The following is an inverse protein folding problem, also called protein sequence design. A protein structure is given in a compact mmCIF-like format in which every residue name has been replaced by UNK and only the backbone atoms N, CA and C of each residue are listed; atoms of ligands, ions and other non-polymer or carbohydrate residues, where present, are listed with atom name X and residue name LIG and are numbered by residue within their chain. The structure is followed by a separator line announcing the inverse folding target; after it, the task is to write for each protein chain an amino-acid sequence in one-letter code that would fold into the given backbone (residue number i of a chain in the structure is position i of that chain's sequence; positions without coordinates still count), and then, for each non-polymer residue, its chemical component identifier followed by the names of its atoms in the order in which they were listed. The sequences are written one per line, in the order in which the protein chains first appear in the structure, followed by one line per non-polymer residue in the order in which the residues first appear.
data_IF_166284012661
#
_entry.id   IF_166284012661
#
_cell.length_a   1.000
_cell.length_b   1.000
_cell.length_c   1.000
_cell.angle_alpha   90.00
_cell.angle_beta   90.00
_cell.angle_gamma   90.00
#
_symmetry.space_group_name_H-M   'P 1'
#
loop_
_entity.id
_entity.type
_entity.pdbx_description
1 polymer ?
#
# COMPACT_ATOMS: atom_id res chain seq x y z
N UNK A 1 -5.76 -5.94 27.48
CA UNK A 1 -4.46 -6.08 26.29
C UNK A 1 -3.69 -7.13 26.90
N UNK A 2 -4.18 -8.30 26.22
CA UNK A 2 -2.86 -9.49 26.58
C UNK A 2 -2.41 -9.55 25.36
N UNK A 3 -0.63 -9.91 25.17
CA UNK A 3 -0.02 -10.22 23.86
C UNK A 3 -0.30 -11.67 23.57
N UNK A 4 -0.86 -12.35 22.99
CA UNK A 4 -1.08 -13.83 22.64
C UNK A 4 -0.38 -14.35 21.85
N UNK A 5 1.22 -14.18 21.21
CA UNK A 5 2.07 -14.91 20.70
C UNK A 5 3.36 -14.50 20.94
N UNK A 6 4.81 -15.53 20.68
CA UNK A 6 5.59 -15.58 20.81
C UNK A 6 6.48 -15.17 19.32
N UNK A 7 7.60 -14.49 18.96
CA UNK A 7 8.59 -14.86 17.94
C UNK A 7 9.11 -15.63 18.07
N UNK A 8 10.25 -16.61 17.29
CA UNK A 8 11.25 -16.88 17.39
C UNK A 8 12.08 -16.54 16.50
N UNK A 9 13.65 -16.53 16.31
CA UNK A 9 14.38 -16.08 15.76
C UNK A 9 14.04 -17.05 14.14
N UNK A 10 14.16 -16.84 13.18
CA UNK A 10 13.46 -17.65 11.56
C UNK A 10 15.27 -16.98 11.30
N UNK A 11 15.18 -18.07 10.16
CA UNK A 11 16.08 -17.86 9.03
C UNK A 11 16.92 -16.81 8.31
N UNK A 12 17.87 -16.08 8.07
CA UNK A 12 17.77 -15.00 6.83
C UNK A 12 17.58 -15.21 6.08
N UNK A 13 15.96 -15.46 5.71
CA UNK A 13 15.58 -15.36 3.73
C UNK A 13 14.41 -14.51 3.26
N UNK A 14 14.95 -13.52 4.54
CA UNK A 14 14.20 -12.47 3.74
C UNK A 14 15.27 -11.17 3.27
N UNK A 15 14.53 -10.31 2.00
CA UNK A 15 15.19 -9.42 1.59
C UNK A 15 14.36 -8.15 1.96
N UNK A 16 14.78 -6.68 1.93
CA UNK A 16 13.93 -5.82 2.15
C UNK A 16 13.79 -4.92 0.51
N UNK A 17 12.90 -3.95 0.35
CA UNK A 17 12.26 -3.25 -0.60
C UNK A 17 11.47 -3.36 -1.37
N UNK A 18 11.00 -2.58 -2.05
CA UNK A 18 9.37 -2.74 -2.38
C UNK A 18 9.69 -3.13 -4.11
N UNK A 19 8.62 -3.72 -4.50
CA UNK A 19 8.24 -4.27 -6.09
C UNK A 19 7.94 -3.26 -6.49
N UNK A 20 6.60 -3.31 -5.94
CA UNK A 20 5.08 -2.71 -6.60
C UNK A 20 4.15 -1.69 -5.75
N UNK A 21 3.72 -0.41 -6.42
CA UNK A 21 2.41 -0.45 -5.43
C UNK A 21 1.42 -0.42 -6.78
N UNK A 22 -0.01 -0.50 -5.85
CA UNK A 22 -1.14 -0.72 -6.47
C UNK A 22 -2.03 0.30 -5.69
N UNK A 23 -2.05 1.12 -6.37
CA UNK A 23 -2.85 2.70 -5.87
C UNK A 23 -4.69 2.36 -6.32
N UNK A 24 -5.04 2.51 -5.28
CA UNK A 24 -6.80 2.59 -5.56
C UNK A 24 -7.63 3.66 -5.81
N UNK A 25 -8.30 3.70 -6.72
CA UNK A 25 -9.20 5.08 -7.05
C UNK A 25 -10.34 5.68 -5.96
N UNK A 26 -9.74 6.85 -5.48
CA UNK A 26 -10.92 7.54 -4.97
C UNK A 26 -11.38 6.84 -3.27
N UNK A 27 -11.12 7.37 -2.13
CA UNK A 27 -11.17 6.72 -0.81
C UNK A 27 -13.00 6.59 -0.67
N UNK A 28 -13.88 7.32 -1.07
CA UNK A 28 -15.01 6.90 -1.30
C UNK A 28 -15.94 5.85 -1.78
N UNK A 29 -15.50 5.06 -2.68
CA UNK A 29 -16.01 4.30 -3.31
C UNK A 29 -15.62 3.02 -3.24
N UNK A 30 -14.72 2.60 -3.15
CA UNK A 30 -13.63 1.29 -3.68
C UNK A 30 -13.67 0.44 -3.01
N UNK A 31 -13.54 0.36 -1.73
CA UNK A 31 -13.24 -0.63 -0.68
C UNK A 31 -13.77 -0.43 0.77
N UNK A 32 -15.17 -0.52 0.76
CA UNK A 32 -15.81 -1.06 1.18
C UNK A 32 -14.93 -2.25 2.93
N UNK A 33 -15.28 -1.27 4.24
CA UNK A 33 -14.54 -1.96 4.80
C UNK A 33 -15.18 -3.31 4.95
N UNK A 34 -14.94 -4.20 4.72
CA UNK A 34 -15.02 -5.43 5.16
C UNK A 34 -14.12 -6.07 5.99
N UNK A 35 -13.58 -5.98 6.32
CA UNK A 35 -12.40 -5.96 7.70
C UNK A 35 -13.56 -5.73 9.20
N UNK A 36 -14.45 -6.67 9.15
CA UNK A 36 -14.50 -6.78 10.51
C UNK A 36 -13.13 -7.37 11.41
N UNK A 37 -12.20 -6.69 11.62
CA UNK A 37 -11.66 -7.10 12.57
C UNK A 37 -12.17 -6.94 13.48
N UNK A 38 -12.51 -8.56 14.19
CA UNK A 38 -13.20 -8.36 15.37
C UNK A 38 -12.27 -8.48 16.32
N UNK A 39 -12.17 -7.50 17.24
CA UNK A 39 -12.05 -6.73 17.95
C UNK A 39 -10.89 -7.47 18.86
N UNK A 40 -10.19 -8.31 18.51
CA UNK A 40 -9.65 -9.14 19.68
C UNK A 40 -8.08 -9.37 19.25
N UNK A 41 -8.33 -9.99 17.89
CA UNK A 41 -7.53 -11.24 16.86
C UNK A 41 -6.94 -10.58 15.77
N UNK A 42 -6.07 -10.02 15.09
CA UNK A 42 -5.50 -10.06 14.08
C UNK A 42 -4.83 -11.58 13.72
N UNK A 43 -5.80 -12.26 13.10
CA UNK A 43 -5.48 -13.63 12.95
C UNK A 43 -5.05 -13.40 11.34
N UNK A 44 -3.65 -14.54 11.01
CA UNK A 44 -3.09 -14.54 9.82
C UNK A 44 -3.97 -14.78 8.76
N UNK A 45 -5.22 -14.65 9.22
CA UNK A 45 -6.22 -14.17 7.82
C UNK A 45 -6.69 -12.66 7.85
N UNK A 46 -5.68 -12.15 7.28
CA UNK A 46 -5.55 -10.66 6.65
C UNK A 46 -6.85 -10.59 6.29
N UNK A 47 -7.54 -9.72 5.53
CA UNK A 47 -8.64 -9.73 4.88
C UNK A 47 -9.19 -10.92 4.21
N UNK A 48 -10.23 -11.49 5.17
CA UNK A 48 -10.86 -12.78 4.77
C UNK A 48 -12.10 -12.36 4.01
N UNK A 49 -12.37 -11.26 3.26
CA UNK A 49 -13.35 -10.82 2.28
C UNK A 49 -13.00 -9.51 2.00
N UNK A 50 -13.37 -8.78 0.47
CA UNK A 50 -13.11 -8.12 -0.17
C UNK A 50 -14.41 -7.89 -0.91
N UNK A 51 -14.93 -6.26 -0.38
CA UNK A 51 -16.45 -6.21 -1.05
C UNK A 51 -16.15 -4.73 -1.78
N UNK A 52 -16.13 -5.10 -2.73
CA UNK A 52 -16.27 -3.52 -3.33
C UNK A 52 -17.70 -3.48 -3.80
N UNK A 53 -17.92 -1.77 -2.97
CA UNK A 53 -19.28 -1.61 -3.00
C UNK A 53 -19.79 -1.15 -4.35
N UNK A 54 -21.00 -1.72 -4.50
CA UNK A 54 -21.67 -1.46 -5.75
C UNK A 54 -20.87 -2.05 -7.22
N UNK A 55 -22.05 -3.05 -7.82
CA UNK A 55 -21.63 -3.44 -9.07
C UNK A 55 -20.82 -2.55 -10.37
N UNK A 56 -19.70 -1.68 -9.52
CA UNK A 56 -18.55 -1.36 -10.77
C UNK A 56 -17.20 -1.54 -10.06
N UNK A 57 -16.56 -2.34 -11.04
CA UNK A 57 -14.97 -2.62 -10.40
C UNK A 57 -14.25 -2.21 -10.44
N UNK A 58 -13.68 -2.43 -8.55
CA UNK A 58 -12.88 -1.86 -8.72
C UNK A 58 -11.77 -1.65 -9.58
N UNK A 59 -10.86 -0.49 -9.60
CA UNK A 59 -10.03 -0.26 -10.38
C UNK A 59 -8.79 0.03 -9.59
N UNK A 60 -8.04 -0.72 -9.81
CA UNK A 60 -6.43 -0.38 -9.08
C UNK A 60 -5.29 -0.25 -10.46
N UNK A 61 -4.00 0.83 -9.75
CA UNK A 61 -3.55 1.39 -10.96
C UNK A 61 -2.15 0.42 -10.48
N UNK A 62 -1.17 -0.24 -11.02
CA UNK A 62 -0.37 -0.25 -11.14
C UNK A 62 1.01 0.46 -11.32
N UNK A 63 2.06 0.65 -10.29
CA UNK A 63 3.29 1.15 -10.48
C UNK A 63 4.52 -0.12 -10.30
N UNK A 64 5.31 -0.25 -11.36
CA UNK A 64 6.37 -1.01 -10.66
C UNK A 64 7.56 -0.29 -9.95
N UNK A 65 8.17 -0.59 -9.39
CA UNK A 65 9.23 0.02 -8.71
C UNK A 65 10.83 -0.37 -8.95
N UNK A 66 11.65 0.61 -9.06
CA UNK A 66 13.20 -0.20 -8.94
C UNK A 66 13.20 -0.72 -7.49
N UNK A 67 13.75 -1.58 -7.36
CA UNK A 67 14.12 -2.45 -6.22
C UNK A 67 15.26 -1.26 -5.44
N UNK A 68 15.16 -1.06 -4.28
CA UNK A 68 16.02 -0.47 -3.34
C UNK A 68 15.84 1.29 -3.46
N UNK A 69 15.09 2.12 -4.27
CA UNK A 69 14.88 3.29 -4.23
C UNK A 69 13.80 3.56 -3.49
N UNK A 70 12.43 2.60 -2.97
CA UNK A 70 11.43 2.58 -2.33
C UNK A 70 11.21 2.32 -0.98
N UNK A 71 10.65 3.40 -0.36
CA UNK A 71 10.48 2.37 1.59
C UNK A 71 9.01 2.53 1.98
N UNK A 72 8.47 1.77 2.71
CA UNK A 72 7.76 1.80 3.63
C UNK A 72 7.79 2.03 4.82
N UNK A 73 7.84 2.95 6.03
CA UNK A 73 7.78 3.37 7.68
C UNK A 73 6.22 2.67 7.77
N UNK A 74 6.25 2.35 9.34
CA UNK A 74 5.13 2.44 10.07
C UNK A 74 5.45 2.76 11.33
N UNK A 75 4.83 3.93 11.77
CA UNK A 75 5.39 4.35 13.32
C UNK A 75 4.30 4.69 13.87
N UNK A 76 4.68 4.31 15.53
CA UNK A 76 3.56 3.82 16.70
C UNK A 76 3.83 5.36 17.55
N UNK A 77 3.05 5.67 17.27
CA UNK A 77 2.79 7.17 18.39
C UNK A 77 1.48 7.01 19.39
N UNK A 78 2.78 6.64 20.81
CA UNK A 78 1.74 6.51 21.79
C UNK A 78 2.00 7.16 22.74
N UNK A 79 0.55 7.92 23.13
CA UNK A 79 0.67 8.86 24.66
C UNK A 79 0.17 8.24 25.58
N UNK A 80 1.13 8.01 26.76
CA UNK A 80 0.27 7.52 27.66
C UNK A 80 -0.72 8.61 28.83
N UNK A 81 0.09 9.74 28.45
CA UNK A 81 -0.75 10.93 29.41
C UNK A 81 -2.05 11.31 28.75
N UNK A 82 -2.59 11.00 27.62
CA UNK A 82 -3.85 11.56 26.85
C UNK A 82 -4.46 9.79 26.67
N UNK A 83 -3.70 8.73 26.72
CA UNK A 83 -4.34 7.74 26.62
C UNK A 83 -4.73 7.10 25.39
N UNK A 84 -3.99 7.57 23.78
CA UNK A 84 -4.36 7.60 23.18
C UNK A 84 -2.65 6.91 22.30
N UNK A 85 -3.12 5.94 21.53
CA UNK A 85 -1.99 5.03 20.31
C UNK A 85 -3.07 4.91 18.89
N UNK A 86 -1.78 5.62 17.92
CA UNK A 86 -2.53 5.84 16.40
C UNK A 86 -1.36 5.04 15.61
N UNK A 87 -1.20 4.72 14.58
CA UNK A 87 -0.31 4.49 13.94
C UNK A 87 0.16 5.45 12.20
N UNK A 88 1.14 5.84 12.03
CA UNK A 88 1.57 6.81 11.14
C UNK A 88 2.56 5.68 10.22
N UNK A 89 1.60 5.81 9.05
CA UNK A 89 2.49 4.97 7.89
C UNK A 89 2.82 5.94 6.82
N UNK A 90 3.80 5.70 6.44
CA UNK A 90 4.71 6.72 5.97
C UNK A 90 5.08 5.65 4.52
N UNK A 91 4.71 6.08 3.10
CA UNK A 91 5.62 5.37 2.05
C UNK A 91 6.17 6.56 1.00
N UNK A 92 7.48 6.29 0.83
CA UNK A 92 8.15 6.92 0.01
C UNK A 92 8.67 6.09 -1.46
N UNK A 93 8.09 6.76 -2.19
CA UNK A 93 8.25 6.38 -3.62
C UNK A 93 8.54 7.05 -4.65
N UNK A 94 10.07 6.17 -5.74
CA UNK A 94 10.50 7.01 -6.39
C UNK A 94 10.49 6.27 -8.23
N UNK A 95 10.12 7.20 -8.88
CA UNK A 95 9.76 6.51 -10.33
C UNK A 95 10.56 7.19 -10.74
N UNK A 96 11.03 6.26 -11.94
CA UNK A 96 12.49 6.96 -12.93
C UNK A 96 11.40 8.02 -14.37
N UNK A 97 12.02 8.34 -14.61
CA UNK A 97 11.47 9.25 -16.08
C UNK A 97 10.57 10.42 -16.03
N UNK A 98 10.79 10.79 -15.75
CA UNK A 98 10.05 12.18 -16.28
C UNK A 98 9.15 11.97 -17.59
N UNK A 99 7.55 11.77 -17.41
CA UNK A 99 7.00 11.67 -18.92
C UNK A 99 5.91 12.55 -18.38
N UNK A 100 4.85 12.89 -19.51
CA UNK A 100 3.84 14.08 -19.37
C UNK A 100 2.66 13.34 -18.81
N UNK A 101 2.25 12.38 -18.95
CA UNK A 101 0.99 11.60 -18.46
C UNK A 101 1.53 11.47 -17.37
N UNK A 102 2.58 11.10 -16.99
CA UNK A 102 2.55 10.78 -15.17
C UNK A 102 3.11 11.67 -14.77
N UNK A 103 3.02 12.99 -15.36
CA UNK A 103 2.96 14.40 -14.30
C UNK A 103 1.63 15.14 -14.26
N UNK A 104 0.50 14.45 -15.41
CA UNK A 104 -1.27 14.80 -15.23
C UNK A 104 -1.70 14.04 -13.93
N UNK A 105 -1.00 12.61 -13.85
CA UNK A 105 -1.49 11.72 -13.09
C UNK A 105 -1.01 12.31 -11.44
N UNK A 106 0.50 12.90 -11.34
CA UNK A 106 0.85 13.28 -10.14
C UNK A 106 -0.06 14.05 -9.73
N UNK A 107 -0.90 15.32 -10.44
CA UNK A 107 -1.57 16.18 -9.69
C UNK A 107 -2.74 15.63 -9.29
N UNK A 108 -3.23 14.59 -10.32
CA UNK A 108 -4.41 13.78 -9.51
C UNK A 108 -4.18 13.26 -8.44
N UNK A 109 -3.29 12.47 -7.92
CA UNK A 109 -2.71 11.82 -6.38
C UNK A 109 -2.67 13.22 -5.74
N UNK A 110 -1.73 13.99 -6.13
CA UNK A 110 -1.64 15.11 -5.33
C UNK A 110 -3.04 15.83 -4.02
N UNK A 111 -4.29 15.93 -5.36
CA UNK A 111 -5.75 16.20 -4.46
C UNK A 111 -6.37 14.92 -3.82
N UNK A 112 -6.26 13.92 -4.44
CA UNK A 112 -7.11 12.53 -3.92
C UNK A 112 -6.48 11.85 -2.45
N UNK A 113 -7.29 11.38 -1.77
CA UNK A 113 -7.31 10.40 -0.77
C UNK A 113 -7.26 8.97 -1.49
N UNK A 114 -5.82 8.31 -1.33
CA UNK A 114 -6.11 7.08 -2.07
C UNK A 114 -5.94 6.10 -0.98
N UNK A 115 -6.30 4.66 -1.16
CA UNK A 115 -5.84 3.61 -0.34
C UNK A 115 -4.94 2.97 -1.54
N UNK A 116 -3.84 2.67 -0.75
CA UNK A 116 -2.12 1.66 -1.26
C UNK A 116 -1.90 0.76 -1.10
N UNK A 117 -1.94 -0.03 -2.05
CA UNK A 117 -1.39 -1.46 -1.55
C UNK A 117 0.11 -1.86 -2.10
N UNK A 118 1.00 -1.90 -1.50
CA UNK A 118 2.05 -1.65 -1.09
C UNK A 118 2.53 -3.48 -1.74
N UNK A 119 3.65 -3.65 -2.37
CA UNK A 119 3.88 -5.21 -2.31
C UNK A 119 5.35 -5.43 -2.10
N UNK A 120 6.09 -5.60 -1.09
CA UNK A 120 7.22 -5.73 -0.97
C UNK A 120 8.19 -7.10 -1.80
N UNK A 121 9.83 -7.10 -1.75
CA UNK A 121 10.66 -7.70 -2.18
C UNK A 121 10.26 -9.16 -1.78
N UNK A 122 9.99 -9.77 -0.76
CA UNK A 122 8.93 -11.16 -0.36
C UNK A 122 7.74 -11.26 -0.95
N UNK A 123 7.29 -10.46 -1.85
CA UNK A 123 5.98 -11.25 -2.78
C UNK A 123 4.85 -10.56 -1.04
N UNK A 124 4.80 -10.42 -0.13
CA UNK A 124 3.97 -9.66 0.85
C UNK A 124 3.41 -8.56 0.24
N UNK A 125 1.88 -8.17 0.58
CA UNK A 125 1.34 -7.36 0.16
C UNK A 125 0.64 -6.27 1.09
N UNK A 126 0.36 -5.32 1.26
CA UNK A 126 0.07 -4.43 2.60
C UNK A 126 -0.73 -3.40 2.00
N UNK A 127 -1.40 -3.09 2.70
CA UNK A 127 -2.53 -2.16 2.60
C UNK A 127 -2.52 -0.85 3.69
N UNK A 128 -2.18 0.26 2.86
CA UNK A 128 -1.98 1.52 3.68
C UNK A 128 -3.34 2.23 3.50
N UNK A 129 -3.87 3.33 4.38
CA UNK A 129 -4.90 4.32 4.42
C UNK A 129 -5.98 3.59 4.26
N UNK A 130 -6.43 2.23 4.93
CA UNK A 130 -7.27 1.56 5.26
C UNK A 130 -8.82 2.90 5.40
N UNK A 131 -8.86 3.28 6.83
CA UNK A 131 -9.84 4.25 7.03
C UNK A 131 -9.90 5.45 6.44
N UNK A 132 -8.66 6.03 6.76
CA UNK A 132 -8.31 7.60 6.70
C UNK A 132 -7.97 8.01 5.24
N UNK A 133 -7.35 6.89 4.01
CA UNK A 133 -7.07 7.12 3.10
C UNK A 133 -5.19 7.65 3.39
N UNK A 134 -4.59 7.29 2.33
CA UNK A 134 -2.99 8.13 2.14
C UNK A 134 -3.23 9.65 1.51
N UNK A 135 -2.66 10.38 1.86
CA UNK A 135 -2.31 11.54 1.23
C UNK A 135 -1.52 11.96 0.63
N UNK A 136 -1.16 12.66 -0.26
CA UNK A 136 0.64 13.26 -0.87
C UNK A 136 1.24 14.10 0.36
N UNK A 137 1.87 13.93 1.24
CA UNK A 137 2.59 14.82 2.07
C UNK A 137 3.67 15.54 1.50
N UNK A 138 4.59 14.96 0.13
CA UNK A 138 5.57 15.61 0.01
C UNK A 138 5.55 14.99 -1.68
N UNK A 139 6.94 15.84 -2.21
CA UNK A 139 6.88 15.46 -3.54
C UNK A 139 7.88 15.93 -4.31
N UNK A 140 8.98 15.68 -4.97
CA UNK A 140 9.33 16.75 -6.10
C UNK A 140 9.72 15.50 -7.60
N UNK A 141 9.88 16.62 -8.54
CA UNK A 141 10.15 16.02 -9.66
C UNK A 141 11.40 17.04 -10.15
N UNK A 142 12.27 15.81 -10.38
CA UNK A 142 14.20 16.39 -10.68
C UNK A 142 14.16 15.57 -11.91
N UNK A 143 14.81 16.40 -12.91
CA UNK A 143 15.48 16.25 -14.12
C UNK A 143 17.03 16.30 -14.16
N UNK A 144 17.96 15.91 -12.64
CA UNK A 144 19.24 16.03 -12.36
C UNK A 144 19.95 16.83 -12.82
N UNK A 145 21.52 16.63 -12.77
CA UNK A 145 21.96 17.77 -13.63
C UNK A 145 23.40 16.95 -13.70
N UNK A 146 24.05 16.05 -13.57
CA UNK A 146 24.95 14.96 -14.06
C UNK A 146 24.30 13.98 -14.87
N UNK A 147 24.66 13.37 -15.84
CA UNK A 147 24.24 12.11 -16.81
C UNK A 147 23.78 10.92 -15.27
N UNK A 148 24.51 11.11 -14.35
CA UNK A 148 23.70 9.77 -13.50
C UNK A 148 22.97 9.65 -12.32
N UNK A 149 22.19 11.25 -12.78
CA UNK A 149 21.32 12.06 -11.54
C UNK A 149 20.36 11.57 -11.96
N UNK A 150 19.65 10.97 -10.90
CA UNK A 150 17.95 11.05 -11.29
C UNK A 150 17.57 11.60 -11.78
N UNK A 151 16.42 11.30 -12.77
CA UNK A 151 15.39 12.16 -13.71
C UNK A 151 14.31 11.24 -13.49
N UNK A 152 13.35 11.72 -12.77
CA UNK A 152 12.33 11.21 -12.28
C UNK A 152 11.20 11.73 -11.18
N UNK A 153 10.64 11.25 -10.59
CA UNK A 153 9.47 11.85 -9.24
C UNK A 153 10.03 11.05 -8.11
N UNK A 154 9.99 11.91 -7.08
CA UNK A 154 10.24 11.43 -5.64
C UNK A 154 8.75 11.90 -4.93
N UNK A 155 7.28 10.64 -4.59
CA UNK A 155 6.26 10.95 -4.07
C UNK A 155 6.29 10.42 -2.65
N UNK A 156 5.82 11.25 -1.71
CA UNK A 156 5.60 10.52 -0.71
C UNK A 156 4.54 10.84 -0.05
N UNK A 157 3.49 9.78 0.50
CA UNK A 157 2.11 9.26 1.01
C UNK A 157 2.81 9.26 2.86
N UNK A 158 1.04 9.96 3.10
CA UNK A 158 1.59 9.61 4.79
C UNK A 158 -0.30 9.33 4.87
N UNK A 159 -0.31 8.46 6.06
CA UNK A 159 -1.88 7.79 6.69
C UNK A 159 -1.56 8.18 7.90
N UNK A 160 -2.28 8.07 8.65
CA UNK A 160 -2.95 8.09 10.27
C UNK A 160 -4.07 7.20 10.57
N UNK A 161 -3.50 6.24 11.18
CA UNK A 161 -4.19 4.89 11.25
C UNK A 161 -4.77 4.22 12.78
N UNK A 162 -6.12 3.88 13.01
CA UNK A 162 -5.78 3.16 14.69
C UNK A 162 -4.97 1.71 14.34
N UNK A 163 -5.22 1.42 13.28
CA UNK A 163 -4.42 0.01 12.93
C UNK A 163 -2.89 -0.21 12.49
N UNK A 164 -2.30 -0.70 12.70
CA UNK A 164 -0.83 -1.30 12.49
C UNK A 164 -0.94 -1.42 10.84
N UNK A 165 -0.07 -2.18 10.75
CA UNK A 165 -0.46 -2.60 9.16
C UNK A 165 -0.98 -3.47 9.05
N UNK A 166 -1.55 -3.54 7.78
CA UNK A 166 -2.97 -5.28 7.26
C UNK A 166 -2.03 -5.14 6.22
N UNK A 167 -2.04 -6.62 6.63
CA UNK A 167 -1.22 -7.97 5.37
C UNK A 167 -2.43 -8.47 4.87
N UNK A 168 -2.63 -8.31 3.29
CA UNK A 168 -3.12 -9.51 2.81
C UNK A 168 -2.98 -10.38 2.97
N UNK A 169 -3.58 -12.13 2.54
CA UNK A 169 -3.74 -13.34 2.69
C UNK A 169 -2.52 -13.21 1.71
N UNK A 170 -2.08 -14.77 1.69
CA UNK A 170 -1.14 -15.07 0.92
C UNK A 170 -2.04 -15.49 -0.19
N UNK A 171 -1.26 -14.99 -1.24
CA UNK A 171 -1.46 -15.29 -2.89
C UNK A 171 -0.84 -16.14 -3.31
N UNK A 172 -1.65 -17.12 -4.44
CA UNK A 172 -1.13 -18.72 -4.77
C UNK A 172 -0.08 -18.42 -5.49
N UNK A 173 0.39 -17.15 -6.22
CA UNK A 173 1.53 -16.78 -7.12
C UNK A 173 1.07 -15.95 -8.24
N UNK A 174 2.58 -16.12 -9.14
CA UNK A 174 2.41 -15.28 -10.39
C UNK A 174 1.21 -15.47 -11.30
N UNK A 175 0.89 -17.12 -11.35
CA UNK A 175 0.36 -17.45 -12.82
C UNK A 175 -1.23 -17.14 -12.65
N UNK A 176 -1.23 -16.10 -11.57
CA UNK A 176 -3.12 -15.67 -11.66
C UNK A 176 -2.93 -14.77 -12.34
N UNK A 177 -3.88 -13.83 -13.46
CA UNK A 177 -4.27 -12.78 -13.95
C UNK A 177 -4.38 -11.84 -12.93
N UNK A 178 -4.95 -12.07 -11.59
CA UNK A 178 -5.50 -11.52 -10.51
C UNK A 178 -3.79 -11.45 -9.39
N UNK A 179 -3.06 -11.82 -9.53
CA UNK A 179 -2.13 -12.06 -8.68
C UNK A 179 -1.31 -10.59 -8.41
N UNK A 180 -1.41 -9.19 -7.51
CA UNK A 180 -1.14 -10.73 -6.12
C UNK A 180 -2.88 -10.79 -5.42
N UNK A 181 -3.75 -9.97 -5.86
CA UNK A 181 -4.92 -10.09 -5.34
C UNK A 181 -5.53 -11.60 -5.07
N UNK A 182 -4.98 -12.77 -5.76
CA UNK A 182 -6.16 -14.22 -6.15
C UNK A 182 -5.95 -14.25 -4.54
N UNK A 183 -5.72 -14.07 -3.39
CA UNK A 183 -5.94 -14.68 -2.24
C UNK A 183 -7.71 -13.89 -1.86
N UNK A 184 -7.90 -13.46 -2.38
CA UNK A 184 -8.95 -12.47 -2.15
C UNK A 184 -10.68 -12.84 -2.51
N UNK A 185 -11.86 -13.29 -1.67
CA UNK A 185 -12.80 -13.80 -1.61
C UNK A 185 -13.60 -12.76 -3.01
N UNK A 186 -13.47 -12.04 -3.21
CA UNK A 186 -14.24 -11.21 -4.70
C UNK A 186 -12.78 -10.74 -5.69
N UNK A 187 -12.17 -11.79 -5.86
CA UNK A 187 -11.10 -10.83 -6.74
C UNK A 187 -11.29 -10.62 -7.63
N UNK A 188 -13.06 -11.42 -8.33
CA UNK A 188 -13.13 -10.79 -10.24
C UNK A 188 -13.61 -9.40 -10.23
N UNK A 189 -13.80 -8.63 -9.05
CA UNK A 189 -14.29 -7.85 -8.69
C UNK A 189 -13.37 -6.41 -9.10
N UNK A 190 -11.69 -6.67 -9.38
CA UNK A 190 -10.47 -6.22 -9.10
C UNK A 190 -10.47 -6.04 -10.60
N UNK A 191 -9.84 -4.87 -11.42
CA UNK A 191 -9.06 -4.72 -12.29
C UNK A 191 -8.29 -4.18 -11.88
N UNK A 192 -7.04 -4.76 -12.70
CA UNK A 192 -5.42 -4.30 -12.01
C UNK A 192 -4.91 -3.29 -13.98
N UNK A 193 -4.91 -2.42 -13.52
CA UNK A 193 -4.42 -1.68 -14.54
C UNK A 193 -2.88 -1.51 -14.67
N UNK A 194 -2.39 -1.94 -15.80
CA UNK A 194 -0.59 -1.52 -16.13
C UNK A 194 -0.40 -0.30 -16.54
N UNK A 195 0.74 0.55 -16.24
CA UNK A 195 1.13 1.81 -17.51
C UNK A 195 1.27 1.17 -19.11
N UNK A 196 1.39 1.62 -20.15
CA UNK A 196 1.59 1.25 -21.24
C UNK A 196 3.26 2.21 -21.59
#
# INVERSE_FOLDING_TARGET
CDITRGRLIDCKDTIGGLKAIYICQAYNNNIERVATIANTEMTDAGFSTWSAQTAAKTIVFKYELVPSLSSMTVTINSDNANGTTFFTQALSVTLQKVDHDMTNELRLMAYSRSQIFVQDANDNVFLLGINNGCHVSGGTVITGTAKGDLNGYTIEWSAEEKNALIQLPASAGPATTKWPFDGLADEADLTITEGT
#
